data_IF_947539921660
#
_entry.id   IF_947539921660
#
_cell.length_a   1.000
_cell.length_b   1.000
_cell.length_c   1.000
_cell.angle_alpha   90.00
_cell.angle_beta   90.00
_cell.angle_gamma   90.00
#
_symmetry.space_group_name_H-M   'P 1'
#
loop_
_entity.id
_entity.type
_entity.pdbx_description
1 polymer ?
#
# COMPACT_ATOMS: atom_id res chain seq x y z
N UNK A 1 -9.06 -0.81 7.36
CA UNK A 1 -7.85 -1.84 7.95
C UNK A 1 -7.15 -1.41 7.01
N UNK A 2 -5.83 -1.39 7.48
CA UNK A 2 -4.52 -1.58 6.28
C UNK A 2 -3.33 -2.99 6.93
N UNK A 3 -3.14 -3.70 5.67
CA UNK A 3 -2.21 -4.76 6.02
C UNK A 3 -1.33 -4.74 4.87
N UNK A 4 -0.39 -5.13 5.27
CA UNK A 4 0.89 -5.39 4.74
C UNK A 4 1.25 -6.73 4.55
N UNK A 5 1.10 -7.77 3.62
CA UNK A 5 1.63 -9.23 3.61
C UNK A 5 2.31 -9.64 2.31
N UNK A 6 3.73 -10.22 3.13
CA UNK A 6 4.51 -11.02 2.29
C UNK A 6 4.07 -12.25 1.29
N UNK A 7 4.43 -11.97 0.12
CA UNK A 7 3.73 -13.57 -0.82
C UNK A 7 4.98 -13.65 -1.97
N UNK A 8 5.69 -14.89 -1.46
CA UNK A 8 6.68 -15.32 -2.19
C UNK A 8 7.62 -14.32 -2.51
N UNK A 9 7.18 -13.45 -4.08
CA UNK A 9 8.28 -12.05 -4.34
C UNK A 9 7.87 -11.00 -4.31
N UNK A 10 6.25 -10.72 -3.54
CA UNK A 10 6.34 -9.36 -3.50
C UNK A 10 6.00 -9.53 -2.09
N UNK A 11 5.64 -7.65 -1.63
CA UNK A 11 4.62 -6.89 -1.09
C UNK A 11 3.51 -6.72 -0.99
N UNK A 12 2.54 -7.12 -1.17
CA UNK A 12 0.83 -6.93 -0.90
C UNK A 12 0.69 -5.82 0.26
N UNK A 13 0.10 -4.61 -0.21
CA UNK A 13 -0.46 -3.60 0.42
C UNK A 13 -1.59 -3.67 0.40
N UNK A 14 -2.77 -3.81 1.69
CA UNK A 14 -4.39 -4.22 1.41
C UNK A 14 -4.86 -3.00 2.02
N UNK A 15 -5.47 -1.87 1.34
CA UNK A 15 -6.05 -1.01 1.95
C UNK A 15 -7.74 -0.52 2.43
N UNK A 16 -8.78 -1.19 2.83
CA UNK A 16 -9.97 -1.14 2.80
C UNK A 16 -10.59 0.54 3.41
N UNK A 17 -11.32 1.23 2.05
CA UNK A 17 -11.46 2.56 1.99
C UNK A 17 -13.16 2.36 1.59
N UNK A 18 -13.91 1.19 1.43
CA UNK A 18 -15.28 1.09 1.03
C UNK A 18 -15.95 1.72 -0.06
N UNK A 19 -17.04 0.93 -0.40
CA UNK A 19 -17.15 1.23 -1.68
C UNK A 19 -17.42 1.94 -2.29
N UNK A 20 -17.37 3.08 -1.88
CA UNK A 20 -17.91 4.98 -2.55
C UNK A 20 -16.29 5.78 -2.64
N UNK A 21 -15.40 4.74 -3.02
CA UNK A 21 -13.93 5.82 -2.71
C UNK A 21 -13.14 5.86 -3.96
N UNK A 22 -12.37 6.67 -4.65
CA UNK A 22 -11.61 6.80 -5.53
C UNK A 22 -10.39 6.58 -4.99
N UNK A 23 -9.25 6.10 -5.46
CA UNK A 23 -7.91 6.00 -5.05
C UNK A 23 -6.86 6.23 -5.86
N UNK A 24 -6.21 6.86 -5.93
CA UNK A 24 -4.81 7.35 -6.65
C UNK A 24 -3.83 7.03 -5.74
N UNK A 25 -2.51 5.86 -6.01
CA UNK A 25 -1.44 5.82 -5.55
C UNK A 25 -0.61 6.62 -6.03
N UNK A 26 -0.42 8.09 -5.23
CA UNK A 26 0.97 9.38 -5.70
C UNK A 26 2.01 8.91 -5.65
N UNK A 27 2.82 8.09 -5.32
CA UNK A 27 4.11 7.72 -5.14
C UNK A 27 4.53 5.67 -4.55
N UNK A 28 5.53 5.15 -5.38
CA UNK A 28 5.55 3.97 -5.05
C UNK A 28 7.51 4.13 -5.46
N UNK A 29 7.86 3.85 -4.30
CA UNK A 29 9.70 4.05 -3.52
C UNK A 29 10.19 2.98 -3.32
N UNK A 30 11.74 2.76 -3.74
CA UNK A 30 12.36 1.34 -3.41
C UNK A 30 11.92 1.27 -1.87
N UNK A 31 11.56 2.13 -0.88
CA UNK A 31 11.02 2.08 0.57
C UNK A 31 9.92 2.10 0.86
N UNK A 32 9.55 2.92 0.33
CA UNK A 32 8.29 3.71 1.23
C UNK A 32 7.51 3.68 -0.10
N UNK A 33 5.84 3.84 0.14
CA UNK A 33 4.38 4.04 -0.54
C UNK A 33 3.56 4.77 0.37
N UNK A 34 3.48 6.07 -0.53
CA UNK A 34 2.22 7.48 -0.61
C UNK A 34 1.15 6.65 -1.23
N UNK A 35 -0.30 6.90 -0.59
CA UNK A 35 -1.42 6.07 -1.35
C UNK A 35 -2.23 7.72 -0.90
N UNK A 36 -3.13 7.90 -1.91
CA UNK A 36 -4.29 9.01 -1.36
C UNK A 36 -5.48 8.60 -2.03
N UNK A 37 -6.36 8.81 -0.83
CA UNK A 37 -7.97 7.90 -1.55
C UNK A 37 -9.11 9.30 -1.07
N UNK A 38 -9.40 9.66 -1.76
CA UNK A 38 -10.91 10.20 -2.47
C UNK A 38 -12.17 10.09 -2.33
N UNK A 39 -12.55 10.03 -0.96
CA UNK A 39 -14.05 9.31 -0.89
C UNK A 39 -14.88 10.35 -1.38
N UNK A 40 -16.09 9.78 -2.49
CA UNK A 40 -16.89 10.56 -3.49
C UNK A 40 -17.64 11.08 -2.54
N UNK A 41 -18.07 10.93 -1.06
CA UNK A 41 -18.62 11.37 0.09
C UNK A 41 -18.16 12.65 0.65
N UNK A 42 -16.79 12.79 0.56
CA UNK A 42 -15.82 13.76 1.67
C UNK A 42 -15.09 14.71 0.23
N UNK A 43 -14.79 15.71 0.78
CA UNK A 43 -14.02 16.99 0.52
C UNK A 43 -12.85 16.63 0.44
N UNK A 44 -12.43 15.82 1.58
CA UNK A 44 -11.09 15.77 2.48
C UNK A 44 -10.55 13.91 1.97
N UNK A 45 -9.03 14.24 1.00
CA UNK A 45 -8.33 13.08 0.72
C UNK A 45 -8.13 12.43 2.05
N UNK A 46 -8.06 10.96 1.83
CA UNK A 46 -7.43 10.33 3.30
C UNK A 46 -5.65 9.77 2.70
N UNK A 47 -4.75 9.97 3.31
CA UNK A 47 -3.57 9.62 2.91
C UNK A 47 -3.01 8.37 4.10
N UNK A 48 -2.31 7.44 3.40
CA UNK A 48 -1.51 6.75 3.93
C UNK A 48 -0.50 6.39 3.28
N UNK A 49 0.52 6.81 4.43
CA UNK A 49 2.23 6.45 3.92
C UNK A 49 2.46 5.23 4.52
N UNK A 50 3.64 4.52 3.88
CA UNK A 50 4.50 3.24 4.54
C UNK A 50 5.71 4.17 4.58
N UNK A 51 6.24 4.71 5.63
CA UNK A 51 7.51 4.83 5.45
C UNK A 51 8.80 3.62 5.91
N UNK A 52 8.50 2.94 5.75
CA UNK A 52 9.80 1.39 5.26
C UNK A 52 8.80 0.55 4.71
N UNK A 53 8.95 -0.02 4.12
CA UNK A 53 9.31 -1.65 3.72
C UNK A 53 10.58 -2.08 4.53
N UNK A 54 10.18 -3.60 4.96
CA UNK A 54 11.37 -4.55 5.42
C UNK A 54 12.55 -5.04 4.58
N UNK A 55 12.51 -4.70 3.29
CA UNK A 55 13.36 -4.43 2.31
C UNK A 55 13.09 -3.64 0.72
N UNK A 56 13.97 -3.70 0.00
CA UNK A 56 13.48 -2.48 -0.96
C UNK A 56 12.51 -3.30 -2.35
N UNK A 57 11.92 -2.38 -2.41
CA UNK A 57 10.99 -3.22 -3.72
C UNK A 57 11.32 -2.60 -4.93
N UNK A 58 10.71 -2.83 -6.63
CA UNK A 58 11.36 -2.42 -7.65
C UNK A 58 9.56 -1.79 -7.83
N UNK A 59 9.76 -0.40 -8.03
CA UNK A 59 8.86 0.68 -7.65
C UNK A 59 8.06 0.62 -9.11
N UNK A 60 8.84 0.32 -10.64
CA UNK A 60 8.83 0.46 -11.76
C UNK A 60 7.73 -0.79 -11.64
N UNK A 61 8.08 -1.70 -11.65
CA UNK A 61 6.68 -3.28 -11.93
C UNK A 61 5.52 -3.42 -10.83
N UNK A 62 5.41 -1.81 -10.06
CA UNK A 62 4.40 -2.22 -8.85
C UNK A 62 3.64 -2.42 -9.60
N UNK A 63 2.23 -2.77 -9.63
CA UNK A 63 0.86 -3.25 -9.61
C UNK A 63 -0.34 -3.02 -8.77
N UNK A 64 -1.64 -1.73 -9.17
CA UNK A 64 -2.59 -1.76 -8.49
C UNK A 64 -4.02 -2.42 -8.93
N UNK A 65 -4.76 -2.93 -7.64
CA UNK A 65 -6.06 -3.22 -8.35
C UNK A 65 -7.32 -2.50 -7.34
N UNK A 66 -8.15 -1.65 -7.48
CA UNK A 66 -9.23 -1.58 -6.85
C UNK A 66 -10.15 -2.48 -6.93
N UNK A 67 -11.28 -2.96 -5.93
CA UNK A 67 -11.82 -3.98 -6.18
C UNK A 67 -12.76 -3.71 -4.36
N UNK A 68 -13.85 -3.42 -4.87
CA UNK A 68 -14.82 -3.77 -4.02
C UNK A 68 -14.65 -2.43 -2.86
N UNK A 69 -13.73 -1.59 -3.03
CA UNK A 69 -13.69 -0.50 -2.10
C UNK A 69 -12.53 -1.10 -1.15
N UNK A 70 -11.40 -1.86 -1.58
CA UNK A 70 -10.43 -2.28 -1.09
C UNK A 70 -9.23 -2.02 -2.19
N UNK A 71 -8.28 -1.40 -2.01
CA UNK A 71 -7.10 -1.70 -2.40
C UNK A 71 -6.12 -2.48 -2.58
N UNK A 72 -5.71 -3.26 -3.04
CA UNK A 72 -4.44 -4.32 -3.19
C UNK A 72 -3.46 -3.63 -4.36
N UNK A 73 -2.16 -3.39 -3.41
CA UNK A 73 -0.99 -2.84 -4.26
C UNK A 73 -0.04 -3.99 -4.12
N UNK A 74 0.64 -4.56 -5.41
CA UNK A 74 1.66 -5.27 -5.20
C UNK A 74 2.95 -4.66 -5.81
N UNK A 75 4.30 -4.85 -4.68
CA UNK A 75 5.18 -4.58 -5.07
C UNK A 75 6.49 -5.31 -5.21
N UNK A 76 6.67 -5.58 -6.16
CA UNK A 76 7.84 -7.03 -6.20
C UNK A 76 9.02 -6.20 -5.67
N UNK A 77 9.55 -7.38 -4.50
CA UNK A 77 10.86 -7.34 -3.71
C UNK A 77 12.07 -7.37 -5.07
N UNK A 78 12.74 -6.59 -4.30
CA UNK A 78 13.94 -6.56 -5.34
C UNK A 78 14.59 -7.72 -4.95
N UNK A 79 14.91 -8.36 -3.82
CA UNK A 79 15.60 -9.43 -3.66
C UNK A 79 14.10 -10.44 -3.62
N UNK A 80 14.04 -11.40 -4.66
CA UNK A 80 12.74 -12.56 -4.68
C UNK A 80 12.73 -13.20 -3.75
N UNK A 81 13.87 -13.93 -3.43
CA UNK A 81 14.38 -14.95 -2.12
C UNK A 81 14.33 -14.04 -0.30
N UNK A 82 14.11 -12.61 -0.58
CA UNK A 82 13.53 -12.25 1.14
C UNK A 82 12.21 -13.22 1.42
N UNK A 83 12.06 -13.81 2.52
CA UNK A 83 10.56 -13.17 3.24
C UNK A 83 10.46 -12.76 4.67
N UNK A 84 9.13 -11.60 4.16
CA UNK A 84 9.04 -10.73 5.46
C UNK A 84 7.62 -11.28 5.56
N UNK A 85 8.10 -12.25 7.04
CA UNK A 85 6.46 -12.50 7.81
C UNK A 85 5.85 -11.73 8.83
N UNK A 86 4.54 -12.04 8.29
CA UNK A 86 3.58 -11.30 9.08
C UNK A 86 2.89 -10.22 8.58
N UNK A 87 1.70 -9.58 9.04
CA UNK A 87 1.53 -8.65 9.43
C UNK A 87 2.42 -7.79 9.63
N UNK A 88 2.63 -6.96 8.42
CA UNK A 88 4.07 -5.71 9.32
C UNK A 88 2.96 -4.72 10.25
N UNK A 89 3.23 -4.67 10.82
CA UNK A 89 2.41 -3.93 11.94
C UNK A 89 3.33 -2.40 11.67
N UNK A 90 2.89 -1.94 10.51
CA UNK A 90 3.56 -0.52 9.83
C UNK A 90 3.38 0.90 11.00
N UNK A 91 4.47 0.57 11.63
CA UNK A 91 5.02 1.52 12.57
C UNK A 91 5.19 2.88 11.43
N UNK A 92 4.07 3.88 11.63
CA UNK A 92 4.17 5.09 11.10
C UNK A 92 3.03 5.12 9.76
N UNK A 93 1.96 4.16 9.28
CA UNK A 93 0.40 4.13 8.82
C UNK A 93 -0.28 5.36 9.42
N UNK A 94 0.92 6.44 9.63
CA UNK A 94 -0.15 7.75 9.91
C UNK A 94 -1.32 7.91 9.07
N UNK A 95 -2.38 7.61 8.94
CA UNK A 95 -3.56 8.61 8.67
C UNK A 95 -3.98 10.11 9.33
N UNK A 96 -3.09 10.88 8.28
CA UNK A 96 -2.99 12.50 8.76
C UNK A 96 -4.15 12.43 7.58
N UNK A 97 -5.48 13.26 8.15
CA UNK A 97 -6.73 13.74 7.49
C UNK A 97 -5.95 15.56 6.97
#
# INVERSE_FOLDING_TARGET
MVKLISHLCDLIFKLDIGPRSEVYVEAIRHWTLDVECKLKDKPEALRYSCRQFPGPVVPGNAQYKITNGRVVIKLPKADPSQSWAGELTVKGLDQSS
#
